data_IF_467624159655
#
_entry.id   IF_467624159655
#
_cell.length_a   1.000
_cell.length_b   1.000
_cell.length_c   1.000
_cell.angle_alpha   90.00
_cell.angle_beta   90.00
_cell.angle_gamma   90.00
#
_symmetry.space_group_name_H-M   'P 1'
#
loop_
_entity.id
_entity.type
_entity.pdbx_description
1 polymer ?
#
# COMPACT_ATOMS: atom_id res chain seq x y z
N UNK A 1 -1.59 -48.38 16.51
CA UNK A 1 -1.49 -47.61 17.64
C UNK A 1 -1.80 -46.24 17.42
N UNK A 2 -3.44 -46.34 18.30
CA UNK A 2 -4.42 -45.46 18.02
C UNK A 2 -4.00 -43.59 18.80
N UNK A 3 -2.33 -43.88 19.77
CA UNK A 3 -1.93 -42.62 20.37
C UNK A 3 -1.54 -42.03 19.33
N UNK A 4 -0.72 -42.34 18.58
CA UNK A 4 0.07 -41.78 17.50
C UNK A 4 -0.57 -40.88 16.98
N UNK A 5 -1.78 -41.45 16.12
CA UNK A 5 -2.43 -40.84 14.73
C UNK A 5 -3.22 -39.48 15.70
N UNK A 6 -4.13 -39.39 17.33
CA UNK A 6 -4.30 -38.45 17.85
C UNK A 6 -3.17 -37.25 18.25
N UNK A 7 -2.48 -37.76 18.60
CA UNK A 7 -1.10 -36.74 18.77
C UNK A 7 -0.82 -35.77 17.60
N UNK A 8 -0.52 -36.36 16.38
CA UNK A 8 -0.24 -36.11 15.13
C UNK A 8 -1.54 -35.33 14.72
N UNK A 9 -2.51 -35.83 14.62
CA UNK A 9 -3.74 -34.63 14.60
C UNK A 9 -3.81 -33.56 15.55
N UNK A 10 -3.79 -33.43 16.86
CA UNK A 10 -3.75 -32.31 17.61
C UNK A 10 -2.23 -31.15 17.57
N UNK A 11 -0.96 -31.95 16.97
CA UNK A 11 -0.51 -31.01 16.60
C UNK A 11 -0.53 -30.54 15.30
N UNK A 12 -1.12 -31.02 14.41
CA UNK A 12 -1.36 -30.35 12.97
C UNK A 12 -2.91 -29.42 13.16
N UNK A 13 -3.82 -28.95 14.23
CA UNK A 13 -4.73 -28.29 14.68
C UNK A 13 -3.59 -27.24 14.93
N UNK A 14 -2.84 -27.56 15.95
CA UNK A 14 -2.03 -26.63 16.82
C UNK A 14 -1.10 -25.70 15.88
N UNK A 15 -0.55 -26.37 15.17
CA UNK A 15 0.01 -25.77 14.02
C UNK A 15 -1.04 -24.71 13.01
N UNK A 16 -1.86 -25.31 12.69
CA UNK A 16 -3.29 -24.54 11.36
C UNK A 16 -3.61 -23.65 12.26
N UNK A 17 -3.94 -23.71 13.46
CA UNK A 17 -4.37 -22.64 14.30
C UNK A 17 -3.65 -21.47 14.35
N UNK A 18 -1.96 -21.54 14.75
CA UNK A 18 -1.14 -20.97 15.14
C UNK A 18 -0.50 -20.05 13.37
N UNK A 19 -0.85 -20.81 12.69
CA UNK A 19 -0.47 -19.94 11.09
C UNK A 19 -1.65 -19.53 10.63
N UNK A 20 -2.91 -19.60 11.03
CA UNK A 20 -4.22 -18.58 10.94
C UNK A 20 -4.09 -17.54 11.43
N UNK A 21 -3.53 -17.20 13.01
CA UNK A 21 -3.38 -16.12 13.93
C UNK A 21 -2.43 -15.18 13.28
N UNK A 22 -1.46 -16.16 12.83
CA UNK A 22 0.11 -15.16 12.42
C UNK A 22 -0.34 -14.31 11.30
N UNK A 23 -0.65 -15.38 9.99
CA UNK A 23 -0.86 -14.78 8.62
C UNK A 23 -2.34 -13.51 8.71
N UNK A 24 -2.89 -13.86 9.69
CA UNK A 24 -4.45 -13.27 9.67
C UNK A 24 -4.95 -12.97 10.93
N UNK A 25 -4.10 -11.88 11.92
CA UNK A 25 -4.14 -11.52 12.81
C UNK A 25 -5.65 -10.66 13.08
N UNK A 26 -6.10 -10.54 11.96
CA UNK A 26 -7.51 -9.51 11.80
C UNK A 26 -8.87 -10.43 12.04
N UNK A 27 -9.37 -9.84 12.88
CA UNK A 27 -10.77 -10.89 13.33
C UNK A 27 -12.52 -9.92 13.20
N UNK A 28 -11.71 -8.81 12.47
CA UNK A 28 -13.11 -7.66 12.57
C UNK A 28 -13.07 -7.72 11.17
N UNK A 29 -14.23 -8.10 11.18
CA UNK A 29 -15.22 -7.52 9.41
C UNK A 29 -15.49 -6.20 9.63
N UNK A 30 -15.61 -5.36 8.70
CA UNK A 30 -15.94 -3.80 8.55
C UNK A 30 -17.26 -4.09 7.65
N UNK A 31 -18.28 -3.36 7.44
CA UNK A 31 -19.23 -3.47 6.12
C UNK A 31 -18.54 -3.17 4.93
N UNK A 32 -18.85 -3.64 3.92
CA UNK A 32 -18.11 -3.65 2.41
C UNK A 32 -18.61 -1.68 2.52
N UNK A 33 -17.79 -0.99 1.60
CA UNK A 33 -18.02 0.23 1.11
C UNK A 33 -19.17 0.57 0.27
N UNK A 34 -20.06 1.18 0.29
CA UNK A 34 -21.08 1.00 -0.98
C UNK A 34 -20.59 1.60 -2.05
N UNK A 35 -19.33 2.31 -1.95
CA UNK A 35 -18.63 3.19 -2.88
C UNK A 35 -17.95 1.98 -4.08
N UNK A 36 -18.48 2.52 -5.17
CA UNK A 36 -18.20 1.64 -6.87
C UNK A 36 -16.80 2.23 -6.93
N UNK A 37 -16.05 1.15 -7.12
CA UNK A 37 -14.65 2.38 -7.89
C UNK A 37 -14.37 1.31 -9.41
N UNK A 38 -14.33 2.38 -10.35
CA UNK A 38 -14.20 2.01 -11.64
C UNK A 38 -12.89 1.64 -12.23
N UNK A 39 -13.20 0.18 -12.55
CA UNK A 39 -11.50 -0.47 -12.83
C UNK A 39 -10.66 -0.11 -14.19
N UNK A 40 -10.85 1.20 -14.52
CA UNK A 40 -10.72 1.68 -16.00
C UNK A 40 -9.94 2.68 -15.34
N UNK A 41 -10.83 3.69 -14.03
CA UNK A 41 -9.75 4.49 -13.29
C UNK A 41 -8.50 4.25 -12.42
N UNK A 42 -8.88 2.55 -12.62
CA UNK A 42 -7.56 2.09 -11.48
C UNK A 42 -6.40 1.81 -12.41
N UNK A 43 -6.78 0.89 -13.56
CA UNK A 43 -5.76 0.44 -14.52
C UNK A 43 -4.65 2.10 -15.11
N UNK A 44 -5.67 3.07 -15.15
CA UNK A 44 -5.25 4.37 -15.41
C UNK A 44 -4.00 5.10 -14.55
N UNK A 45 -4.36 4.94 -13.14
CA UNK A 45 -3.36 5.26 -11.82
C UNK A 45 -2.23 3.84 -12.25
N UNK A 46 -2.34 2.81 -12.49
CA UNK A 46 -1.55 2.06 -12.54
C UNK A 46 -0.47 2.13 -13.94
N UNK A 47 -0.99 2.44 -14.90
CA UNK A 47 -0.39 2.70 -16.42
C UNK A 47 0.52 4.30 -16.61
N UNK A 48 -0.14 4.75 -15.80
CA UNK A 48 0.65 6.30 -15.39
C UNK A 48 1.74 6.17 -14.42
N UNK A 49 1.78 5.54 -13.39
CA UNK A 49 3.23 5.16 -12.57
C UNK A 49 4.05 3.92 -12.76
N UNK A 50 3.51 3.22 -13.23
CA UNK A 50 4.15 1.94 -14.11
C UNK A 50 5.19 1.82 -15.71
N UNK A 51 4.12 3.11 -16.04
CA UNK A 51 4.83 3.43 -18.15
C UNK A 51 4.67 4.59 -17.91
N UNK A 52 4.42 5.69 -17.97
CA UNK A 52 4.92 7.19 -17.36
C UNK A 52 5.83 7.59 -16.54
N UNK A 53 5.93 6.80 -15.25
CA UNK A 53 6.75 7.34 -14.43
C UNK A 53 7.97 6.04 -14.30
N UNK A 54 7.91 5.37 -15.27
CA UNK A 54 9.32 3.88 -15.17
C UNK A 54 10.58 4.93 -15.93
N UNK A 55 11.62 4.13 -15.09
CA UNK A 55 11.87 3.65 -13.97
C UNK A 55 11.65 4.61 -13.20
N UNK A 56 11.09 4.07 -11.44
CA UNK A 56 10.54 4.51 -10.72
C UNK A 56 11.34 4.27 -9.16
N UNK A 57 12.64 4.04 -9.05
CA UNK A 57 13.38 3.69 -8.21
C UNK A 57 13.84 5.19 -7.62
N UNK A 58 14.33 4.62 -6.54
CA UNK A 58 14.30 6.04 -5.79
C UNK A 58 15.88 6.72 -5.97
N UNK A 59 16.67 6.32 -7.15
CA UNK A 59 17.73 7.26 -7.65
C UNK A 59 17.10 8.14 -8.80
N UNK A 60 15.73 7.38 -9.59
CA UNK A 60 15.48 8.40 -10.54
C UNK A 60 14.46 9.74 -10.26
N UNK A 61 15.57 10.16 -10.15
CA UNK A 61 14.71 11.44 -9.33
C UNK A 61 13.45 12.25 -10.07
N UNK A 62 13.69 12.66 -11.44
CA UNK A 62 12.79 12.92 -12.98
C UNK A 62 11.60 12.42 -12.53
N UNK A 63 11.32 11.30 -12.48
CA UNK A 63 10.43 10.13 -12.58
C UNK A 63 9.88 10.36 -11.10
N UNK A 64 10.50 10.14 -9.95
CA UNK A 64 9.64 10.44 -8.52
C UNK A 64 9.26 11.69 -8.71
N UNK A 65 9.69 12.43 -9.14
CA UNK A 65 9.13 14.04 -8.76
C UNK A 65 7.70 14.01 -9.79
N UNK A 66 7.79 13.23 -10.79
CA UNK A 66 6.17 12.94 -11.77
C UNK A 66 5.46 12.08 -11.12
N UNK A 67 5.94 11.02 -10.74
CA UNK A 67 4.78 10.45 -9.83
C UNK A 67 4.49 10.97 -8.39
N UNK A 68 5.03 11.97 -7.56
CA UNK A 68 4.89 12.55 -6.29
C UNK A 68 3.79 13.89 -6.71
N UNK A 69 3.91 14.60 -7.90
CA UNK A 69 3.20 15.43 -8.65
C UNK A 69 1.66 14.96 -8.82
N UNK A 70 1.84 13.87 -9.50
CA UNK A 70 0.70 13.27 -9.98
C UNK A 70 -0.31 12.69 -9.10
N UNK A 71 0.67 12.16 -7.37
CA UNK A 71 -0.65 11.36 -6.55
C UNK A 71 -0.61 12.62 -5.76
N UNK A 72 -0.20 14.18 -5.65
CA UNK A 72 -0.25 15.11 -5.06
C UNK A 72 -1.73 15.83 -5.90
N UNK A 73 -1.55 16.01 -7.26
CA UNK A 73 -2.68 16.76 -7.61
C UNK A 73 -4.07 15.56 -7.78
N UNK A 74 -3.95 14.07 -8.08
CA UNK A 74 -5.47 13.64 -7.88
C UNK A 74 -5.50 13.57 -6.17
N UNK A 75 -4.75 13.53 -5.25
CA UNK A 75 -5.52 13.17 -4.12
C UNK A 75 -5.69 15.09 -3.40
N UNK A 76 -5.26 16.02 -4.05
CA UNK A 76 -5.96 17.53 -4.05
C UNK A 76 -7.26 17.38 -4.24
N UNK A 77 -7.75 16.62 -5.97
CA UNK A 77 -8.54 16.55 -6.90
C UNK A 77 -9.88 16.08 -5.97
N UNK A 78 -9.31 14.79 -5.30
CA UNK A 78 -10.39 14.28 -4.29
C UNK A 78 -10.44 14.85 -2.98
N UNK A 79 -9.81 16.04 -3.09
CA UNK A 79 -10.59 16.89 -1.65
C UNK A 79 -9.77 16.39 -0.63
N UNK A 80 -8.69 15.98 -0.78
CA UNK A 80 -7.26 15.48 0.24
C UNK A 80 -6.66 16.83 0.90
N UNK A 81 -6.46 17.38 1.80
CA UNK A 81 -5.38 18.58 1.92
C UNK A 81 -4.20 17.82 2.41
N UNK A 82 -3.73 17.72 0.98
CA UNK A 82 -2.07 17.31 0.88
C UNK A 82 -0.48 18.27 1.62
N UNK A 83 -0.11 17.32 2.20
CA UNK A 83 1.08 18.01 2.76
C UNK A 83 2.58 16.61 2.35
N UNK A 84 3.67 17.81 1.66
CA UNK A 84 4.60 16.92 1.23
C UNK A 84 5.51 16.25 2.74
N UNK A 85 5.80 15.73 2.83
CA UNK A 85 6.19 15.16 4.26
C UNK A 85 8.19 14.86 3.35
N UNK A 86 9.09 15.94 3.67
CA UNK A 86 10.73 15.42 3.26
C UNK A 86 11.67 14.99 4.33
N UNK A 87 12.17 13.84 3.61
CA UNK A 87 12.82 13.31 4.79
C UNK A 87 14.35 12.72 4.02
N UNK A 88 15.83 12.82 4.67
CA UNK A 88 17.06 12.10 4.10
C UNK A 88 17.45 11.17 3.98
N UNK A 89 18.05 10.28 3.36
CA UNK A 89 18.89 9.20 3.41
C UNK A 89 19.99 8.95 3.23
N UNK A 90 20.91 8.40 3.46
CA UNK A 90 22.55 8.67 2.92
C UNK A 90 22.43 8.40 1.52
N UNK A 91 21.23 7.93 0.72
CA UNK A 91 21.35 8.37 -0.79
C UNK A 91 20.45 9.34 -1.17
N UNK A 92 20.14 10.18 -0.57
CA UNK A 92 19.53 12.03 -0.63
C UNK A 92 18.00 12.43 -0.04
N UNK A 93 17.58 13.17 -0.54
CA UNK A 93 15.93 13.46 -0.13
C UNK A 93 15.42 12.69 -0.98
N UNK A 94 14.12 12.46 0.04
CA UNK A 94 12.54 11.89 -0.77
C UNK A 94 11.96 12.62 0.36
N UNK A 95 10.18 12.49 -0.13
CA UNK A 95 9.60 12.82 -0.04
C UNK A 95 8.34 11.93 0.14
N UNK A 96 7.54 11.90 0.79
CA UNK A 96 5.89 11.41 1.39
C UNK A 96 4.94 12.33 1.06
N UNK A 97 4.12 11.56 0.53
CA UNK A 97 2.78 12.20 0.10
C UNK A 97 1.78 11.83 0.72
N UNK A 98 1.16 12.94 1.62
CA UNK A 98 0.40 12.66 2.98
C UNK A 98 -0.78 13.39 2.55
N UNK A 99 -1.65 12.68 2.43
CA UNK A 99 -3.51 13.46 2.48
C UNK A 99 -4.35 13.24 3.32
N UNK A 100 -4.68 14.54 4.24
CA UNK A 100 -5.78 14.67 5.40
C UNK A 100 -7.11 14.59 4.80
N UNK A 101 -8.36 13.88 4.83
CA UNK A 101 -9.45 13.81 4.09
C UNK A 101 -9.94 13.83 6.03
N UNK A 102 -10.93 14.74 6.00
CA UNK A 102 -12.38 15.00 6.72
C UNK A 102 -11.80 16.05 8.12
N UNK A 103 -12.19 15.70 9.32
CA UNK A 103 -11.61 16.99 10.65
C UNK A 103 -10.63 16.53 11.05
N UNK A 104 -9.62 17.60 11.76
CA UNK A 104 -8.54 17.49 12.23
C UNK A 104 -8.40 16.11 13.70
N UNK A 105 -9.99 16.62 14.67
CA UNK A 105 -9.77 15.98 15.52
C UNK A 105 -10.45 14.82 15.52
N UNK A 106 -10.24 13.43 16.10
CA UNK A 106 -11.38 12.40 16.65
C UNK A 106 -10.46 11.23 15.98
N UNK A 107 -10.97 10.09 16.08
CA UNK A 107 -10.54 8.82 15.22
C UNK A 107 -10.37 8.59 13.98
N UNK A 108 -8.98 8.25 13.59
CA UNK A 108 -8.51 8.40 12.26
C UNK A 108 -8.22 6.84 11.60
N UNK A 109 -8.74 6.93 10.35
CA UNK A 109 -7.74 5.86 9.78
C UNK A 109 -6.87 5.89 8.74
N UNK A 110 -5.36 5.11 8.91
CA UNK A 110 -4.19 5.56 7.72
C UNK A 110 -4.20 4.23 6.75
N UNK A 111 -4.16 4.87 5.64
CA UNK A 111 -4.01 3.53 4.61
C UNK A 111 -2.83 4.29 3.86
N UNK A 112 -2.49 3.42 3.45
CA UNK A 112 -0.74 3.48 2.72
C UNK A 112 -0.68 2.61 1.97
N UNK A 113 0.54 2.63 0.89
CA UNK A 113 1.36 2.47 -0.18
C UNK A 113 2.45 2.73 -0.48
N UNK A 114 3.30 2.24 -0.53
CA UNK A 114 4.60 2.99 -1.44
C UNK A 114 4.44 3.39 -2.97
N UNK A 115 5.42 4.29 -3.32
CA UNK A 115 5.26 4.70 -4.56
C UNK A 115 6.61 4.59 -5.35
N UNK A 116 7.69 3.90 -4.64
CA UNK A 116 8.71 3.56 -5.87
C UNK A 116 8.94 2.35 -5.98
N UNK A 117 9.30 1.94 -7.20
CA UNK A 117 9.52 0.42 -7.71
C UNK A 117 11.35 -0.09 -7.38
N UNK A 118 11.41 -0.76 -7.41
CA UNK A 118 12.87 -2.01 -7.15
C UNK A 118 13.75 -1.59 -8.41
N UNK A 119 14.28 -1.05 -8.50
CA UNK A 119 15.48 -0.72 -9.68
C UNK A 119 15.17 -0.89 -10.98
N UNK A 120 15.35 -1.23 -12.54
CA UNK A 120 14.55 -1.33 -13.28
C UNK A 120 13.51 -1.57 -13.92
N UNK A 121 12.56 -1.47 -12.48
CA UNK A 121 11.04 -2.64 -12.83
C UNK A 121 10.23 -1.37 -13.12
N UNK A 122 8.72 -1.85 -14.17
CA UNK A 122 8.11 -1.23 -14.40
C UNK A 122 6.78 -0.93 -12.75
N UNK A 123 6.81 -1.64 -12.34
CA UNK A 123 6.66 -1.74 -10.49
C UNK A 123 5.27 -1.94 -10.55
N UNK A 124 4.18 -2.11 -11.63
CA UNK A 124 2.66 -2.22 -11.63
C UNK A 124 2.02 -2.93 -10.78
N UNK A 125 2.26 -4.32 -9.99
CA UNK A 125 1.48 -5.11 -8.82
C UNK A 125 2.47 -4.26 -7.70
N UNK A 126 3.53 -4.33 -7.65
CA UNK A 126 5.28 -4.07 -6.80
C UNK A 126 5.18 -2.41 -7.37
N UNK A 127 4.99 -1.21 -6.92
CA UNK A 127 3.59 -0.70 -5.63
C UNK A 127 2.97 0.34 -6.40
N UNK A 128 2.07 -0.11 -7.93
CA UNK A 128 1.31 1.00 -8.80
C UNK A 128 0.08 1.38 -8.10
#
# INVERSE_FOLDING_TARGET
>A
MPGTLRIAATVSIIVGVAACVIRQPVWSRHPASPAVVGPDRLEAHVRFLSETCFPRHSLARENQGKAIAYITENLRAAGGRVVLQEFATPSGSYQNVIAHFGPEAGKRYVVGAHFDSCGVQPGADDNA
#
